data_IF_459412846491
#
_entry.id   IF_459412846491
#
_cell.length_a   1.000
_cell.length_b   1.000
_cell.length_c   1.000
_cell.angle_alpha   90.00
_cell.angle_beta   90.00
_cell.angle_gamma   90.00
#
_symmetry.space_group_name_H-M   'P 1'
#
loop_
_entity.id
_entity.type
_entity.pdbx_description
1 polymer ?
#
# COMPACT_ATOMS: atom_id res chain seq x y z
N UNK A 1 15.01 32.50 -7.29
CA UNK A 1 14.80 30.76 -7.24
C UNK A 1 13.89 30.66 -7.73
N UNK A 2 12.38 31.55 -7.33
CA UNK A 2 10.76 30.74 -7.32
C UNK A 2 10.45 30.51 -8.57
N UNK A 3 10.78 31.05 -9.81
CA UNK A 3 10.75 30.29 -11.21
C UNK A 3 10.74 28.78 -11.41
N UNK A 4 11.42 28.33 -10.71
CA UNK A 4 11.94 26.72 -11.24
C UNK A 4 10.66 26.03 -10.16
N UNK A 5 10.48 26.52 -9.22
CA UNK A 5 9.36 25.73 -8.13
C UNK A 5 8.10 25.99 -8.59
N UNK A 6 7.80 27.01 -9.37
CA UNK A 6 6.81 27.55 -10.06
C UNK A 6 5.97 26.47 -11.33
N UNK A 7 7.63 26.28 -12.19
CA UNK A 7 7.63 25.40 -12.98
C UNK A 7 7.49 23.66 -12.94
N UNK A 8 7.90 23.68 -11.62
CA UNK A 8 7.90 22.35 -11.34
C UNK A 8 6.62 21.85 -10.59
N UNK A 9 5.99 22.82 -9.79
CA UNK A 9 4.72 22.59 -9.43
C UNK A 9 3.76 22.59 -10.80
N UNK A 10 3.88 23.53 -11.76
CA UNK A 10 2.90 23.28 -12.91
C UNK A 10 2.84 21.79 -13.44
N UNK A 11 4.32 21.67 -13.74
CA UNK A 11 4.06 19.66 -13.99
C UNK A 11 3.52 19.06 -13.66
N UNK A 12 3.72 18.56 -12.08
CA UNK A 12 3.44 17.85 -11.07
C UNK A 12 1.47 18.09 -11.62
N UNK A 13 1.18 19.88 -11.54
CA UNK A 13 -0.56 19.28 -11.75
C UNK A 13 -1.06 19.29 -13.05
N UNK A 14 0.02 19.08 -14.58
CA UNK A 14 -0.64 18.60 -15.37
C UNK A 14 -0.20 17.02 -15.35
N UNK A 15 0.48 16.50 -14.91
CA UNK A 15 0.69 15.13 -14.57
C UNK A 15 -0.36 14.35 -14.22
N UNK A 16 -0.83 14.98 -12.94
CA UNK A 16 -1.77 14.95 -12.26
C UNK A 16 -3.01 14.71 -13.07
N UNK A 17 -3.16 15.56 -13.49
CA UNK A 17 -4.21 15.68 -14.61
C UNK A 17 -4.53 14.80 -15.66
N UNK A 18 -3.43 14.92 -16.39
CA UNK A 18 -3.46 13.46 -17.36
C UNK A 18 -3.40 12.21 -16.82
N UNK A 19 -3.27 12.15 -15.82
CA UNK A 19 -3.65 10.67 -15.48
C UNK A 19 -4.79 10.20 -14.41
N UNK A 20 -5.61 11.73 -13.84
CA UNK A 20 -7.15 11.74 -13.76
C UNK A 20 -7.80 11.11 -14.96
N UNK A 21 -7.73 12.25 -15.85
CA UNK A 21 -8.46 12.03 -16.95
C UNK A 21 -8.02 10.42 -17.69
N UNK A 22 -7.05 9.97 -18.06
CA UNK A 22 -7.09 8.79 -18.29
C UNK A 22 -7.56 7.38 -17.58
N UNK A 23 -7.68 7.97 -16.45
CA UNK A 23 -8.32 6.70 -15.39
C UNK A 23 -9.78 7.46 -15.66
N UNK A 24 -10.57 7.74 -15.94
CA UNK A 24 -11.68 8.39 -15.85
C UNK A 24 -12.56 7.30 -17.23
N UNK A 25 -11.60 7.35 -17.88
CA UNK A 25 -12.15 6.34 -19.34
C UNK A 25 -12.34 4.93 -19.12
N UNK A 26 -11.31 4.42 -18.25
CA UNK A 26 -11.63 2.89 -17.26
C UNK A 26 -12.07 2.48 -16.04
N UNK A 27 -11.79 3.84 -15.14
CA UNK A 27 -12.07 3.33 -14.03
C UNK A 27 -13.07 4.28 -13.55
N UNK A 28 -14.22 4.11 -12.30
CA UNK A 28 -14.49 5.26 -11.71
C UNK A 28 -13.99 5.45 -10.48
N UNK A 29 -12.83 5.51 -10.08
CA UNK A 29 -12.12 5.87 -8.71
C UNK A 29 -10.46 6.11 -8.95
N UNK A 30 -9.93 6.64 -8.24
CA UNK A 30 -8.43 6.96 -7.99
C UNK A 30 -8.13 6.07 -6.70
N UNK A 31 -6.63 6.11 -7.08
CA UNK A 31 -6.27 5.10 -5.81
C UNK A 31 -5.12 6.22 -5.26
N UNK A 32 -4.56 6.71 -4.26
CA UNK A 32 -3.94 7.56 -4.10
C UNK A 32 -2.03 6.72 -4.07
N UNK A 33 -2.28 6.02 -3.68
CA UNK A 33 -0.78 5.30 -3.47
C UNK A 33 -0.75 5.11 -5.58
N UNK A 34 -1.08 4.50 -6.02
CA UNK A 34 -1.39 4.63 -7.63
C UNK A 34 -0.92 5.64 -8.06
N UNK A 35 -1.90 6.75 -7.43
CA UNK A 35 -1.60 8.07 -9.00
C UNK A 35 0.14 8.92 -8.41
N UNK A 36 0.38 8.13 -6.58
CA UNK A 36 2.15 8.87 -6.45
C UNK A 36 2.79 7.88 -7.29
N UNK A 37 2.70 6.47 -7.67
CA UNK A 37 3.87 5.98 -8.09
C UNK A 37 3.81 6.31 -9.71
N UNK A 38 2.73 6.80 -10.15
CA UNK A 38 2.47 7.36 -12.02
C UNK A 38 3.30 8.38 -11.77
N UNK A 39 3.13 9.61 -10.50
CA UNK A 39 3.55 10.74 -10.82
C UNK A 39 5.49 10.79 -10.64
N UNK A 40 5.45 9.86 -9.61
CA UNK A 40 7.13 9.51 -9.13
C UNK A 40 7.73 9.04 -10.24
N UNK A 41 7.25 8.44 -11.11
CA UNK A 41 7.82 7.46 -12.45
C UNK A 41 8.16 8.92 -13.40
N UNK A 42 7.14 9.75 -13.75
CA UNK A 42 7.64 10.75 -14.54
C UNK A 42 8.36 11.91 -13.94
N UNK A 43 8.57 12.06 -12.95
CA UNK A 43 8.95 13.07 -11.79
C UNK A 43 9.03 13.14 -10.50
N UNK A 44 10.42 13.27 -9.92
CA UNK A 44 10.23 13.02 -8.69
C UNK A 44 9.67 14.51 -7.90
N UNK A 45 8.76 14.34 -7.42
CA UNK A 45 7.51 16.33 -7.23
C UNK A 45 8.90 16.74 -5.66
N UNK A 46 8.62 18.12 -6.16
CA UNK A 46 9.29 18.84 -4.54
C UNK A 46 8.29 18.69 -3.84
N UNK A 47 7.37 18.30 -3.30
CA UNK A 47 6.31 18.37 -2.34
C UNK A 47 5.86 17.17 -1.60
N UNK A 48 4.96 17.45 -0.32
CA UNK A 48 4.46 16.78 0.03
C UNK A 48 4.04 14.94 0.03
N UNK A 49 4.03 14.26 0.50
CA UNK A 49 3.40 12.69 0.01
C UNK A 49 1.76 13.69 -0.23
N UNK A 50 1.08 13.89 1.26
CA UNK A 50 0.39 14.46 1.96
C UNK A 50 -0.49 15.65 0.54
N UNK A 51 0.48 16.52 0.13
CA UNK A 51 -0.07 17.44 -0.85
C UNK A 51 -0.48 16.91 -2.19
N UNK A 52 0.85 15.91 -2.35
CA UNK A 52 0.04 15.10 -3.56
C UNK A 52 -1.02 14.45 -3.26
N UNK A 53 -1.88 14.03 -2.55
CA UNK A 53 -2.42 13.39 -2.34
C UNK A 53 -3.72 13.86 -2.41
N UNK A 54 -4.07 15.22 -2.01
CA UNK A 54 -4.84 16.50 -1.67
C UNK A 54 -5.03 17.10 -2.95
N UNK A 55 -4.13 17.40 -3.88
CA UNK A 55 -4.18 17.72 -5.52
C UNK A 55 -4.54 16.45 -6.23
N UNK A 56 -4.43 15.11 -6.12
CA UNK A 56 -4.94 13.76 -6.81
C UNK A 56 -6.81 14.08 -6.44
N UNK A 57 -6.77 14.09 -4.63
CA UNK A 57 -8.00 14.24 -4.65
C UNK A 57 -9.13 14.83 -5.25
N UNK A 58 -8.67 16.19 -4.87
CA UNK A 58 -9.45 17.42 -5.30
C UNK A 58 -9.29 17.35 -7.27
N UNK A 59 -8.53 17.22 -7.65
CA UNK A 59 -8.67 16.90 -9.19
C UNK A 59 -9.40 15.38 -9.70
N UNK A 60 -9.90 14.54 -8.68
CA UNK A 60 -10.61 13.02 -9.09
C UNK A 60 -12.01 13.69 -8.34
N UNK A 61 -12.15 14.10 -7.62
CA UNK A 61 -13.45 14.56 -7.10
C UNK A 61 -13.97 15.70 -8.06
N UNK A 62 -13.43 17.04 -8.45
CA UNK A 62 -14.03 17.78 -9.99
C UNK A 62 -13.92 16.81 -11.33
N UNK A 63 -13.24 15.40 -11.40
CA UNK A 63 -13.76 14.60 -12.32
C UNK A 63 -14.76 13.59 -12.26
N UNK A 64 -15.29 13.58 -10.91
CA UNK A 64 -16.51 12.79 -10.60
C UNK A 64 -16.27 11.16 -10.28
N UNK A 65 -15.17 11.41 -10.07
CA UNK A 65 -14.58 9.66 -9.63
C UNK A 65 -14.48 10.11 -8.19
N UNK A 66 -13.91 8.49 -7.70
CA UNK A 66 -13.99 8.15 -6.16
C UNK A 66 -13.04 8.23 -5.83
N UNK A 67 -12.39 8.85 -4.79
CA UNK A 67 -10.64 8.77 -4.25
C UNK A 67 -10.71 7.88 -3.22
N UNK A 68 -9.46 6.73 -2.94
CA UNK A 68 -9.49 5.72 -2.15
C UNK A 68 -7.77 6.29 -1.45
N UNK A 69 -8.00 6.30 -0.39
CA UNK A 69 -6.35 6.83 0.56
C UNK A 69 -6.28 5.30 0.59
N UNK A 70 -5.08 4.61 -0.07
CA UNK A 70 -4.37 3.43 0.23
C UNK A 70 -2.71 3.80 0.62
N UNK A 71 -2.72 4.59 0.47
CA UNK A 71 -1.44 5.31 1.16
C UNK A 71 -0.61 5.19 2.73
N UNK A 72 -1.61 5.53 3.39
CA UNK A 72 -1.59 5.64 4.88
C UNK A 72 -1.17 4.94 5.72
N UNK A 73 -1.33 3.27 4.91
CA UNK A 73 -1.18 1.93 5.75
C UNK A 73 0.21 1.74 5.84
N UNK A 74 1.25 2.65 5.36
CA UNK A 74 2.59 2.23 5.04
C UNK A 74 3.49 3.04 5.47
N UNK A 75 3.10 4.42 5.87
CA UNK A 75 4.55 5.18 6.45
C UNK A 75 4.00 6.48 7.09
N UNK A 76 4.02 5.95 8.39
CA UNK A 76 3.76 7.29 9.48
C UNK A 76 4.98 6.39 10.60
N UNK A 77 6.22 5.98 10.10
CA UNK A 77 6.60 6.12 11.65
C UNK A 77 7.86 6.42 11.25
N UNK A 78 8.24 7.84 11.43
CA UNK A 78 9.32 8.92 11.14
C UNK A 78 9.14 10.08 12.05
N UNK A 79 9.61 10.01 13.59
CA UNK A 79 9.68 11.28 14.15
C UNK A 79 9.48 12.66 14.57
N UNK A 80 8.43 12.74 15.33
CA UNK A 80 8.11 13.84 16.13
C UNK A 80 8.09 13.32 17.44
N UNK A 81 9.14 13.06 17.60
CA UNK A 81 8.93 13.26 19.60
C UNK A 81 8.40 14.49 20.15
N UNK A 82 7.47 14.70 20.52
CA UNK A 82 6.50 15.46 21.11
C UNK A 82 6.10 14.89 22.68
N UNK A 83 6.82 14.25 23.84
CA UNK A 83 6.40 13.92 24.85
C UNK A 83 5.44 15.02 25.56
N UNK A 84 3.81 14.19 25.20
CA UNK A 84 2.72 14.55 26.00
C UNK A 84 2.19 13.54 26.65
N UNK A 85 2.55 13.30 27.86
CA UNK A 85 1.96 12.40 28.87
C UNK A 85 0.98 12.60 29.02
N UNK A 86 -0.17 11.15 28.79
CA UNK A 86 -1.61 10.76 29.69
C UNK A 86 -2.66 11.26 29.58
N UNK A 87 -3.05 10.75 29.54
CA UNK A 87 -4.75 10.10 29.75
C UNK A 87 -5.46 10.90 28.30
N UNK A 88 -6.15 9.60 27.37
CA UNK A 88 -7.39 8.98 27.38
C UNK A 88 -7.31 8.23 26.47
N UNK A 89 -6.18 6.96 26.53
CA UNK A 89 -6.78 5.30 26.01
C UNK A 89 -8.11 5.02 26.57
N UNK A 90 -9.20 5.67 26.19
CA UNK A 90 -10.66 4.51 26.90
C UNK A 90 -11.56 4.79 25.74
N UNK A 91 -11.85 3.67 24.71
CA UNK A 91 -12.36 3.75 23.86
C UNK A 91 -11.87 3.16 22.18
N UNK A 92 -10.89 2.53 22.52
CA UNK A 92 -10.62 0.98 21.39
C UNK A 92 -11.71 0.16 21.56
N UNK A 93 -12.72 0.67 20.31
CA UNK A 93 -13.12 -1.06 19.96
C UNK A 93 -11.98 -1.95 19.59
N UNK A 94 -12.47 -3.46 20.27
CA UNK A 94 -11.69 -4.45 19.82
C UNK A 94 -12.24 -4.88 18.09
N UNK A 95 -10.84 -4.75 17.48
CA UNK A 95 -10.95 -5.30 15.87
C UNK A 95 -9.87 -6.23 15.64
N UNK A 96 -10.29 -7.58 16.98
CA UNK A 96 -9.43 -8.56 16.13
C UNK A 96 -9.91 -9.11 15.33
N UNK A 97 -8.88 -8.66 14.47
CA UNK A 97 -9.09 -9.53 12.99
C UNK A 97 -7.62 -9.72 12.77
N UNK A 98 -6.95 -10.78 12.99
CA UNK A 98 -5.01 -10.48 12.72
C UNK A 98 -5.46 -10.97 11.02
N UNK A 99 -5.20 -9.82 9.79
CA UNK A 99 -5.02 -10.01 8.29
C UNK A 99 -4.09 -11.35 8.04
N UNK A 100 -4.05 -12.43 8.04
CA UNK A 100 -4.25 -13.63 7.46
C UNK A 100 -3.69 -13.28 6.06
N UNK A 101 -5.08 -12.34 5.27
CA UNK A 101 -4.23 -12.60 3.93
C UNK A 101 -3.23 -11.40 3.31
N UNK A 102 -3.24 -10.32 4.28
CA UNK A 102 -2.14 -9.48 4.18
C UNK A 102 -0.82 -10.21 4.50
N UNK A 103 -0.47 -10.74 5.78
CA UNK A 103 -0.03 -11.01 6.08
C UNK A 103 1.13 -12.08 5.34
N UNK A 104 0.01 -12.72 4.36
CA UNK A 104 0.77 -13.76 3.18
C UNK A 104 0.83 -13.16 1.90
N UNK A 105 0.40 -12.36 1.89
CA UNK A 105 1.20 -11.09 0.70
C UNK A 105 2.74 -10.64 1.16
N UNK A 106 2.40 -10.57 2.35
CA UNK A 106 3.78 -9.74 2.83
C UNK A 106 4.89 -10.63 2.68
N UNK A 107 4.85 -12.32 3.12
CA UNK A 107 5.66 -13.07 3.41
C UNK A 107 6.02 -13.19 1.61
N UNK A 108 4.69 -13.64 0.92
CA UNK A 108 5.37 -13.64 -0.63
C UNK A 108 6.36 -12.43 -1.08
N UNK A 109 5.74 -11.69 -1.18
CA UNK A 109 6.38 -10.42 -1.67
C UNK A 109 8.05 -10.40 -0.98
N UNK A 110 8.15 -10.27 0.16
CA UNK A 110 9.60 -10.16 0.70
C UNK A 110 10.14 -11.56 -0.13
N UNK A 111 10.06 -12.90 -0.75
CA UNK A 111 10.70 -13.74 -0.65
C UNK A 111 10.74 -14.07 -2.38
N UNK A 112 10.51 -12.84 -3.09
CA UNK A 112 10.37 -13.26 -4.43
C UNK A 112 11.66 -12.82 -5.30
N UNK A 113 12.80 -12.37 -4.99
CA UNK A 113 13.83 -12.22 -5.40
C UNK A 113 15.24 -12.88 -5.06
N UNK A 114 14.85 -13.85 -4.14
CA UNK A 114 16.35 -14.41 -3.88
C UNK A 114 16.05 -15.80 -2.52
N UNK A 115 14.98 -16.49 -2.10
CA UNK A 115 15.11 -17.19 -1.47
C UNK A 115 13.85 -18.40 -1.72
N UNK A 116 13.94 -19.89 -2.06
CA UNK A 116 13.11 -20.83 -2.21
C UNK A 116 12.02 -20.83 -0.75
N UNK A 117 11.48 -20.30 -1.12
CA UNK A 117 10.45 -20.50 0.02
C UNK A 117 9.61 -21.92 0.10
N UNK A 118 9.83 -22.62 1.52
CA UNK A 118 9.29 -23.67 1.40
C UNK A 118 7.86 -23.78 2.14
N UNK A 119 7.04 -24.39 1.78
CA UNK A 119 5.70 -24.03 2.24
C UNK A 119 5.19 -24.18 4.08
N UNK A 120 5.67 -25.57 4.18
CA UNK A 120 5.97 -25.77 5.81
C UNK A 120 6.85 -23.78 6.57
N UNK A 121 7.15 -23.43 5.97
CA UNK A 121 8.26 -22.09 7.02
C UNK A 121 6.70 -21.15 6.05
N UNK A 122 6.51 -21.03 5.06
CA UNK A 122 5.75 -20.14 4.77
C UNK A 122 4.46 -20.24 6.15
N UNK A 123 4.15 -20.97 6.00
CA UNK A 123 2.67 -21.65 7.43
C UNK A 123 3.39 -21.15 8.69
N UNK A 124 4.08 -21.55 9.28
CA UNK A 124 4.96 -20.97 10.09
C UNK A 124 5.34 -19.61 10.58
N UNK A 125 5.78 -18.79 9.46
CA UNK A 125 5.88 -17.24 9.47
C UNK A 125 4.05 -17.11 9.68
N UNK A 126 3.32 -17.42 8.96
CA UNK A 126 2.55 -17.24 8.82
C UNK A 126 1.34 -17.77 10.49
N UNK A 127 1.89 -18.19 11.07
CA UNK A 127 1.18 -18.24 12.23
C UNK A 127 2.28 -17.36 13.84
N UNK A 128 3.29 -17.17 13.04
CA UNK A 128 3.77 -16.44 14.09
C UNK A 128 3.38 -14.46 13.98
N UNK A 129 2.86 -14.49 12.66
CA UNK A 129 3.25 -13.03 12.23
C UNK A 129 1.71 -12.81 12.99
N UNK A 130 0.68 -13.88 12.63
CA UNK A 130 -0.71 -13.60 12.89
C UNK A 130 -1.48 -14.01 14.20
N UNK A 131 -0.94 -15.23 14.37
CA UNK A 131 -1.25 -16.34 15.91
C UNK A 131 -2.93 -16.74 15.18
N UNK A 132 -2.78 -16.99 14.07
CA UNK A 132 -3.87 -17.97 13.29
C UNK A 132 -3.65 -19.01 13.95
N UNK A 133 -5.22 -19.58 14.40
CA UNK A 133 -5.92 -21.14 14.18
C UNK A 133 -6.17 -21.57 13.65
N UNK A 134 -5.96 -21.33 12.34
CA UNK A 134 -6.39 -22.27 10.97
C UNK A 134 -5.78 -23.50 10.83
N UNK A 135 -6.34 -24.09 10.18
CA UNK A 135 -5.79 -25.92 9.37
C UNK A 135 -4.16 -25.22 8.46
N UNK A 136 -3.47 -26.19 8.76
CA UNK A 136 -2.39 -25.97 7.86
C UNK A 136 -3.02 -26.25 6.15
N UNK A 137 -3.99 -26.70 6.34
CA UNK A 137 -4.72 -26.78 4.45
C UNK A 137 -5.07 -25.59 4.39
N UNK A 138 -6.00 -25.10 5.60
CA UNK A 138 -6.37 -23.49 4.49
C UNK A 138 -5.39 -22.73 4.66
N UNK A 139 -4.51 -22.78 5.26
CA UNK A 139 -3.24 -22.14 5.08
C UNK A 139 -2.77 -21.89 3.58
N UNK A 140 -2.20 -23.23 3.50
CA UNK A 140 -1.68 -23.96 2.35
C UNK A 140 -2.59 -23.50 0.86
N UNK A 141 -4.10 -23.41 1.10
CA UNK A 141 -4.57 -23.23 0.18
C UNK A 141 -4.60 -21.94 -0.19
N UNK A 142 -4.80 -20.78 0.70
CA UNK A 142 -4.51 -19.18 0.34
C UNK A 142 -3.15 -19.03 0.18
N UNK A 143 -2.02 -19.90 0.90
CA UNK A 143 -0.33 -19.10 0.10
C UNK A 143 -0.22 -19.80 -0.90
N UNK A 144 -1.29 -20.99 -1.49
CA UNK A 144 -0.82 -21.77 -3.16
C UNK A 144 -1.33 -20.14 -4.15
N UNK A 145 -3.22 -20.27 -3.99
CA UNK A 145 -3.65 -19.25 -4.83
C UNK A 145 -3.11 -17.77 -4.69
N UNK A 146 -2.34 -17.05 -3.66
CA UNK A 146 -1.59 -16.01 -3.25
C UNK A 146 -0.22 -16.17 -4.39
N UNK A 147 0.37 -17.23 -4.53
CA UNK A 147 1.75 -17.41 -5.03
C UNK A 147 1.63 -17.46 -6.18
N UNK A 148 0.17 -18.25 -6.87
CA UNK A 148 -0.24 -18.23 -8.18
C UNK A 148 0.06 -16.41 -8.82
N UNK A 149 -0.97 -15.97 -8.23
CA UNK A 149 -1.18 -14.25 -8.56
C UNK A 149 0.19 -13.80 -8.37
N UNK A 150 1.30 -13.77 -7.74
CA UNK A 150 2.35 -13.18 -7.57
C UNK A 150 3.83 -13.79 -8.29
N UNK A 151 3.26 -15.12 -8.99
CA UNK A 151 4.37 -15.99 -9.39
C UNK A 151 5.68 -16.43 -8.81
N UNK A 152 5.14 -16.77 -7.40
CA UNK A 152 6.16 -17.34 -6.68
C UNK A 152 6.13 -18.42 -6.45
N UNK A 153 7.30 -19.51 -6.48
CA UNK A 153 6.99 -21.00 -6.49
C UNK A 153 7.53 -21.13 -5.33
N UNK A 154 7.00 -22.15 -4.41
CA UNK A 154 8.04 -22.89 -3.21
C UNK A 154 8.53 -23.63 -3.60
N UNK A 155 9.57 -24.16 -2.61
CA UNK A 155 10.56 -25.38 -3.11
C UNK A 155 9.43 -26.44 -2.43
N UNK A 156 10.10 -27.57 -3.28
CA UNK A 156 9.67 -29.11 -2.92
C UNK A 156 10.09 -29.36 -1.59
N UNK A 157 9.30 -29.24 -0.38
CA UNK A 157 9.74 -30.04 0.41
C UNK A 157 10.13 -31.61 0.71
N UNK A 158 11.53 -31.63 0.67
CA UNK A 158 11.60 -33.34 0.32
C UNK A 158 12.38 -34.23 1.99
#
# INVERSE_FOLDING_TARGET
MQRFDDIAARRVAMIIEQYVEARKRHFGYVSTDQAARAVQRVLKPGISAHELDDMVAALAVKNGLAVVFDRGARGSVGGAEADLDRKDQTMRAPAETTDVAGAADAILGSHRENASLSMKAAIALLRERTGTKRSDADLEGLLAKKATVLGVHFSRDN
#
